data_IF_604912019137
#
_entry.id   IF_604912019137
#
_cell.length_a   1.000
_cell.length_b   1.000
_cell.length_c   1.000
_cell.angle_alpha   90.00
_cell.angle_beta   90.00
_cell.angle_gamma   90.00
#
_symmetry.space_group_name_H-M   'P 1'
#
loop_
_entity.id
_entity.type
_entity.pdbx_description
1 polymer ?
#
# COMPACT_ATOMS: atom_id res chain seq x y z
N UNK A 1 -3.02 -15.64 8.73
CA UNK A 1 -3.26 -15.13 8.22
C UNK A 1 -2.18 -15.05 6.79
N UNK A 2 -3.02 -15.37 5.24
CA UNK A 2 -2.48 -15.11 4.38
C UNK A 2 -2.90 -13.61 3.47
N UNK A 3 -2.21 -12.95 3.13
CA UNK A 3 -2.41 -11.84 1.82
C UNK A 3 -3.83 -11.91 1.54
N UNK A 4 -4.45 -13.20 0.83
CA UNK A 4 -5.75 -13.69 0.80
C UNK A 4 -6.87 -13.55 1.49
N UNK A 5 -6.51 -14.54 2.80
CA UNK A 5 -7.20 -13.87 3.94
C UNK A 5 -7.64 -13.10 4.58
N UNK A 6 -6.38 -11.93 4.15
CA UNK A 6 -6.58 -10.44 4.77
C UNK A 6 -7.33 -9.32 4.05
N UNK A 7 -7.23 -10.00 2.50
CA UNK A 7 -7.79 -9.22 1.36
C UNK A 7 -9.27 -9.44 1.84
N UNK A 8 -9.97 -10.53 1.67
CA UNK A 8 -10.98 -11.15 1.87
C UNK A 8 -12.11 -10.24 2.92
N UNK A 9 -11.10 -10.41 4.08
CA UNK A 9 -11.40 -9.28 5.00
C UNK A 9 -11.83 -8.08 5.13
N UNK A 10 -10.60 -8.34 4.58
CA UNK A 10 -10.41 -5.83 4.34
C UNK A 10 -11.92 -5.47 3.12
N UNK A 11 -12.13 -6.79 2.31
CA UNK A 11 -12.81 -6.50 1.16
C UNK A 11 -14.20 -6.15 1.77
N UNK A 12 -14.68 -6.99 2.67
CA UNK A 12 -15.94 -7.39 3.46
C UNK A 12 -16.25 -6.32 4.32
N UNK A 13 -15.24 -5.06 4.19
CA UNK A 13 -15.74 -3.72 5.01
C UNK A 13 -16.02 -2.82 4.39
N UNK A 14 -17.47 -2.53 4.50
CA UNK A 14 -17.94 -1.45 3.38
C UNK A 14 -17.70 -0.10 4.45
N UNK A 15 -17.06 1.12 3.74
CA UNK A 15 -16.50 2.16 4.51
C UNK A 15 -18.26 3.03 4.43
N UNK A 16 -18.66 3.40 5.17
CA UNK A 16 -19.80 4.22 5.50
C UNK A 16 -19.89 5.42 4.66
N UNK A 17 -19.44 5.99 4.22
CA UNK A 17 -19.27 7.30 3.15
C UNK A 17 -18.88 7.17 1.71
N UNK A 18 -18.66 5.68 1.33
CA UNK A 18 -18.64 5.56 -0.25
C UNK A 18 -20.58 4.74 -0.29
N UNK A 19 -21.60 5.67 -0.38
CA UNK A 19 -22.93 5.59 -0.51
C UNK A 19 -23.34 4.85 -2.13
N UNK A 20 -24.27 4.51 -2.61
CA UNK A 20 -25.05 3.38 -3.36
C UNK A 20 -25.57 4.52 -4.55
N UNK A 21 -24.84 5.62 -4.52
CA UNK A 21 -24.84 6.84 -5.61
C UNK A 21 -23.97 6.22 -7.33
N UNK A 22 -24.75 6.47 -8.58
CA UNK A 22 -24.23 6.39 -9.98
C UNK A 22 -22.57 6.79 -9.39
N UNK A 23 -21.57 6.01 -9.90
CA UNK A 23 -20.14 6.26 -9.67
C UNK A 23 -19.75 5.79 -8.79
N UNK A 24 -20.26 4.62 -7.77
CA UNK A 24 -20.10 4.43 -6.60
C UNK A 24 -18.44 3.66 -6.21
N UNK A 25 -18.18 3.29 -7.47
CA UNK A 25 -16.86 2.45 -7.96
C UNK A 25 -15.42 3.55 -8.05
N UNK A 26 -15.75 4.89 -8.82
CA UNK A 26 -14.64 5.33 -8.83
C UNK A 26 -14.56 6.47 -7.68
N UNK A 27 -15.86 6.63 -6.62
CA UNK A 27 -15.69 7.32 -5.66
C UNK A 27 -14.58 6.36 -4.66
N UNK A 28 -14.83 5.32 -4.30
CA UNK A 28 -14.17 4.08 -3.65
C UNK A 28 -12.73 4.25 -4.26
N UNK A 29 -12.65 3.68 -5.29
CA UNK A 29 -10.83 4.21 -5.97
C UNK A 29 -10.60 5.16 -5.15
N UNK A 30 -11.60 6.33 -5.54
CA UNK A 30 -10.63 7.63 -5.40
C UNK A 30 -10.23 7.59 -4.06
N UNK A 31 -11.34 7.49 -2.60
CA UNK A 31 -11.15 7.48 -1.39
C UNK A 31 -9.82 6.22 -1.12
N UNK A 32 -9.78 4.97 -1.42
CA UNK A 32 -8.86 3.93 -1.35
C UNK A 32 -7.66 4.52 -1.55
N UNK A 33 -7.43 5.47 -2.41
CA UNK A 33 -6.34 6.01 -3.45
C UNK A 33 -5.77 7.42 -2.26
N UNK A 34 -6.68 8.15 -2.13
CA UNK A 34 -6.48 9.07 -0.69
C UNK A 34 -6.09 8.60 0.47
N UNK A 35 -6.84 7.44 0.74
CA UNK A 35 -6.37 6.91 2.06
C UNK A 35 -5.14 6.30 2.48
N UNK A 36 -4.58 5.89 1.31
CA UNK A 36 -3.22 5.14 1.42
C UNK A 36 -2.21 6.19 0.70
N UNK A 37 -2.10 7.32 0.24
CA UNK A 37 -1.45 8.29 -0.07
C UNK A 37 -1.24 9.04 1.40
N UNK A 38 -2.24 9.00 2.58
CA UNK A 38 -2.64 9.72 3.91
C UNK A 38 -1.50 8.78 4.53
N UNK A 39 -1.56 7.46 4.77
CA UNK A 39 -1.09 6.74 5.77
C UNK A 39 0.47 6.54 5.27
N UNK A 40 0.70 7.13 3.98
CA UNK A 40 1.97 7.05 3.32
C UNK A 40 2.60 8.68 4.03
N UNK A 41 1.80 9.59 4.15
CA UNK A 41 2.10 10.62 4.69
C UNK A 41 2.58 10.80 6.13
N UNK A 42 1.63 9.83 7.03
CA UNK A 42 1.78 9.57 8.63
C UNK A 42 3.27 8.78 8.89
N UNK A 43 3.31 8.02 8.10
CA UNK A 43 4.81 7.23 7.76
C UNK A 43 5.76 8.57 7.75
N UNK A 44 5.93 8.61 6.97
CA UNK A 44 7.01 9.95 6.47
C UNK A 44 6.58 10.99 7.67
N UNK A 45 5.66 11.60 8.07
CA UNK A 45 5.68 12.56 9.28
C UNK A 45 6.31 12.24 10.80
N UNK A 46 5.97 10.68 10.90
CA UNK A 46 6.34 10.15 12.19
C UNK A 46 7.94 9.88 11.55
N UNK A 47 8.15 9.19 11.28
CA UNK A 47 9.93 9.35 10.45
C UNK A 47 10.57 10.63 11.01
N UNK A 48 10.17 11.38 10.47
CA UNK A 48 10.70 12.81 10.32
C UNK A 48 10.76 13.12 11.89
N UNK A 49 9.72 13.18 12.66
CA UNK A 49 9.45 13.46 13.76
C UNK A 49 10.78 12.48 15.08
N UNK A 50 10.66 11.26 14.31
CA UNK A 50 11.81 10.36 15.27
C UNK A 50 13.36 10.92 14.93
N UNK A 51 13.63 11.50 13.56
CA UNK A 51 14.90 11.80 13.07
C UNK A 51 15.02 13.04 13.87
N UNK A 52 13.84 14.23 13.68
CA UNK A 52 14.39 15.20 14.65
C UNK A 52 15.12 15.34 16.07
N UNK A 53 13.93 14.21 16.35
CA UNK A 53 14.25 14.11 18.27
C UNK A 53 15.00 12.83 18.96
N UNK A 54 15.43 12.20 18.06
CA UNK A 54 16.39 10.68 18.23
C UNK A 54 15.98 10.00 18.96
N UNK A 55 14.39 9.72 18.53
CA UNK A 55 13.52 8.84 19.25
C UNK A 55 13.21 7.78 18.52
N UNK A 56 13.36 6.70 18.49
CA UNK A 56 12.94 5.85 17.68
C UNK A 56 11.48 5.23 18.02
N UNK A 57 10.30 4.93 17.31
CA UNK A 57 9.00 4.78 17.70
C UNK A 57 8.48 3.17 17.01
N UNK A 58 9.29 1.92 17.15
CA UNK A 58 8.65 1.13 16.26
C UNK A 58 7.34 0.59 16.21
N UNK A 59 6.74 0.68 17.70
CA UNK A 59 4.95 0.29 17.63
C UNK A 59 4.41 1.78 16.55
N UNK A 60 4.44 2.67 17.09
CA UNK A 60 3.71 3.72 16.09
C UNK A 60 4.16 3.73 14.24
N UNK A 61 5.42 3.44 14.08
CA UNK A 61 5.68 3.06 12.61
C UNK A 61 4.99 1.25 12.15
N UNK A 62 4.42 0.12 13.02
CA UNK A 62 3.90 -0.54 13.07
C UNK A 62 2.68 -0.58 12.47
N UNK A 63 2.21 0.49 13.56
CA UNK A 63 0.72 0.98 13.24
C UNK A 63 0.48 1.34 12.08
N UNK A 64 1.14 2.76 11.29
CA UNK A 64 0.60 3.08 10.39
C UNK A 64 1.18 2.64 9.06
N UNK A 65 2.26 1.31 9.07
CA UNK A 65 2.55 0.20 7.88
C UNK A 65 1.34 -0.50 8.07
N UNK A 66 0.44 -0.87 9.46
CA UNK A 66 -0.91 -1.70 9.08
C UNK A 66 -2.15 -1.17 8.51
N UNK A 67 -1.96 0.38 8.71
CA UNK A 67 -3.17 0.99 8.13
C UNK A 67 -2.63 1.50 6.63
N UNK A 68 -1.90 1.80 5.89
CA UNK A 68 -0.92 1.42 4.78
C UNK A 68 -1.41 0.19 3.67
N UNK A 69 -0.92 -0.66 4.41
CA UNK A 69 -1.49 -2.76 3.69
C UNK A 69 -3.20 -2.40 4.05
N UNK A 70 -3.92 -1.98 4.74
CA UNK A 70 -5.58 -1.97 4.71
C UNK A 70 -5.58 -1.38 3.39
N UNK A 71 -5.37 0.17 3.16
CA UNK A 71 -5.41 0.74 1.92
C UNK A 71 -5.33 0.24 0.71
N UNK A 72 -4.11 -0.39 0.76
CA UNK A 72 -3.02 -1.14 -0.58
C UNK A 72 -3.93 -2.44 -0.65
N UNK A 73 -4.55 -2.74 -0.01
CA UNK A 73 -5.02 -4.23 -0.34
C UNK A 73 -6.02 -4.14 -0.61
N UNK A 74 -7.31 -3.06 -0.17
CA UNK A 74 -8.43 -2.73 -0.65
C UNK A 74 -8.43 -2.11 -1.85
N UNK A 75 -7.53 -1.50 -2.00
CA UNK A 75 -7.23 -0.34 -3.77
C UNK A 75 -7.08 -1.72 -4.78
N UNK A 76 -6.55 -2.72 -4.08
CA UNK A 76 -5.93 -3.96 -5.26
C UNK A 76 -7.30 -4.46 -5.37
N UNK A 77 -8.34 -4.83 -4.60
CA UNK A 77 -9.32 -5.40 -4.87
C UNK A 77 -10.48 -4.66 -5.45
N UNK A 78 -10.48 -3.40 -5.35
CA UNK A 78 -11.64 -2.32 -5.38
C UNK A 78 -11.32 -1.98 -6.87
N UNK A 79 -9.94 -2.69 -7.70
CA UNK A 79 -9.34 -2.65 -8.94
C UNK A 79 -9.73 -3.78 -9.93
N UNK A 80 -10.04 -4.74 -9.29
CA UNK A 80 -10.22 -6.52 -9.51
C UNK A 80 -8.85 -6.51 -9.77
N UNK A 81 -7.89 -6.69 -8.94
CA UNK A 81 -6.55 -7.06 -8.67
C UNK A 81 -6.36 -8.09 -7.44
N UNK A 82 -5.71 -9.21 -7.54
CA UNK A 82 -5.41 -9.86 -6.55
C UNK A 82 -3.97 -9.20 -5.67
N UNK A 83 -3.87 -8.88 -5.00
CA UNK A 83 -2.59 -8.40 -4.02
C UNK A 83 -1.54 -9.39 -4.25
N UNK A 84 -1.65 -11.21 -4.51
CA UNK A 84 -0.47 -11.74 -4.70
C UNK A 84 -0.26 -11.77 -6.10
N UNK A 85 -0.83 -11.63 -6.87
CA UNK A 85 -0.39 -11.51 -8.74
C UNK A 85 0.26 -10.34 -8.30
N UNK A 86 -0.13 -9.02 -8.08
CA UNK A 86 0.31 -7.71 -7.70
C UNK A 86 1.70 -7.79 -7.41
N UNK A 87 2.05 -8.64 -6.33
CA UNK A 87 3.25 -8.70 -5.72
C UNK A 87 4.26 -9.94 -6.47
N UNK A 88 3.62 -10.69 -7.17
CA UNK A 88 4.73 -11.03 -7.75
C UNK A 88 4.75 -10.60 -9.04
N UNK A 89 3.79 -9.93 -9.89
CA UNK A 89 4.26 -8.59 -10.82
C UNK A 89 5.54 -7.62 -10.05
N UNK A 90 5.12 -6.88 -8.83
CA UNK A 90 6.01 -6.10 -8.50
C UNK A 90 7.73 -6.53 -8.07
N UNK A 91 7.44 -8.11 -7.59
CA UNK A 91 8.76 -8.54 -7.51
C UNK A 91 9.86 -8.95 -8.67
N UNK A 92 9.07 -9.15 -10.02
CA UNK A 92 9.32 -9.21 -11.45
C UNK A 92 10.08 -8.03 -11.80
N UNK A 93 9.42 -6.82 -11.79
CA UNK A 93 9.92 -5.80 -12.27
C UNK A 93 11.00 -5.44 -11.31
N UNK A 94 10.97 -5.78 -10.32
CA UNK A 94 12.16 -5.14 -9.23
C UNK A 94 13.59 -6.02 -9.12
N UNK A 95 13.06 -7.46 -9.87
CA UNK A 95 14.53 -8.14 -10.60
C UNK A 95 15.11 -7.96 -11.90
N UNK A 96 14.07 -7.64 -12.43
CA UNK A 96 14.43 -6.93 -13.84
C UNK A 96 15.16 -5.55 -14.00
N UNK A 97 14.72 -4.65 -12.86
CA UNK A 97 15.54 -3.38 -12.67
C UNK A 97 16.55 -3.46 -11.85
N UNK A 98 17.14 -4.57 -10.94
CA UNK A 98 18.21 -5.04 -11.01
C UNK A 98 19.61 -5.33 -11.62
N UNK A 99 18.64 -6.62 -12.76
CA UNK A 99 19.27 -6.67 -13.82
C UNK A 99 20.06 -5.67 -14.50
N UNK A 100 19.39 -4.90 -14.87
CA UNK A 100 19.39 -3.73 -16.08
C UNK A 100 20.73 -2.78 -15.29
N UNK A 101 20.51 -2.86 -13.94
CA UNK A 101 21.36 -1.84 -13.04
C UNK A 101 22.61 -2.60 -13.28
N UNK A 102 23.37 -3.45 -13.03
CA UNK A 102 24.44 -4.55 -12.77
C UNK A 102 25.17 -4.88 -13.93
N UNK A 103 23.82 -4.60 -15.50
CA UNK A 103 24.60 -4.76 -16.53
C UNK A 103 24.96 -3.28 -17.06
N UNK A 104 24.65 -2.00 -16.42
CA UNK A 104 25.22 -0.83 -16.85
C UNK A 104 26.48 -0.85 -15.82
N UNK A 105 26.70 -1.25 -14.85
CA UNK A 105 27.61 -0.45 -14.22
C UNK A 105 28.79 -2.19 -13.86
N UNK A 106 28.85 -2.72 -15.17
CA UNK A 106 29.93 -3.46 -15.51
C UNK A 106 30.78 -2.72 -16.77
N UNK A 107 32.26 -2.57 -16.42
CA UNK A 107 33.35 -2.10 -17.23
C UNK A 107 33.15 -2.81 -18.87
N UNK A 108 33.42 -2.03 -19.78
CA UNK A 108 33.26 -2.39 -20.68
C UNK A 108 34.82 -3.30 -20.73
#
# INVERSE_FOLDING_TARGET
MTIEEYAAWAAAITPARVGTAANSEERLICYLALGLAGEAGEIADHLKKCLRDDAWDKDRLAHELGDLIYYWTRLCVATGLQPSDLLELSKKNIEARIAKAKQAARPA
#
